data_IF_800142864741
#
_entry.id   IF_800142864741
#
_cell.length_a   1.000
_cell.length_b   1.000
_cell.length_c   1.000
_cell.angle_alpha   90.00
_cell.angle_beta   90.00
_cell.angle_gamma   90.00
#
_symmetry.space_group_name_H-M   'P 1'
#
loop_
_entity.id
_entity.type
_entity.pdbx_description
1 polymer ?
#
# COMPACT_ATOMS: atom_id res chain seq x y z
N UNK A 1 28.64 -5.60 21.24
CA UNK A 1 28.02 -4.55 20.53
C UNK A 1 28.17 -3.32 20.69
N UNK A 2 29.16 -2.48 19.88
CA UNK A 2 29.94 -1.10 19.96
C UNK A 2 28.37 0.05 19.86
N UNK A 3 28.29 1.34 19.95
CA UNK A 3 27.38 1.89 19.67
C UNK A 3 26.58 2.21 17.99
N UNK A 4 27.83 2.19 17.04
CA UNK A 4 27.34 1.71 15.49
C UNK A 4 27.10 0.95 15.51
N UNK A 5 27.04 -0.13 16.11
CA UNK A 5 26.25 -1.60 15.58
C UNK A 5 25.04 -1.26 15.76
N UNK A 6 24.62 -1.07 16.99
CA UNK A 6 22.90 -0.83 17.48
C UNK A 6 22.44 0.67 17.08
N UNK A 7 22.59 1.18 16.19
CA UNK A 7 22.52 2.53 15.31
C UNK A 7 21.97 1.78 13.80
N UNK A 8 23.22 0.80 13.34
CA UNK A 8 22.49 0.20 12.15
C UNK A 8 21.43 -0.84 11.87
N UNK A 9 21.31 -1.41 13.19
CA UNK A 9 19.74 -2.36 13.24
C UNK A 9 18.91 -1.52 13.01
N UNK A 10 18.95 -0.38 14.34
CA UNK A 10 17.56 -0.11 14.15
C UNK A 10 17.10 0.51 13.04
N UNK A 11 18.37 1.45 12.09
CA UNK A 11 17.86 1.72 10.93
C UNK A 11 17.30 0.85 9.81
N UNK A 12 17.94 -0.66 10.16
CA UNK A 12 17.78 -1.99 9.36
C UNK A 12 16.48 -2.24 9.64
N UNK A 13 16.13 -2.67 11.04
CA UNK A 13 14.43 -2.65 11.40
C UNK A 13 13.69 -1.23 11.05
N UNK A 14 13.69 -0.34 11.16
CA UNK A 14 12.69 0.61 10.53
C UNK A 14 12.39 0.34 9.52
N UNK A 15 13.58 -0.15 8.27
CA UNK A 15 13.78 -0.20 7.08
C UNK A 15 12.49 -1.44 6.37
N UNK A 16 12.71 -2.72 7.05
CA UNK A 16 12.13 -3.80 7.34
C UNK A 16 10.37 -3.11 7.73
N UNK A 17 10.15 -2.37 9.00
CA UNK A 17 8.85 -1.99 9.35
C UNK A 17 8.03 -1.42 8.00
N UNK A 18 8.93 -0.45 7.87
CA UNK A 18 8.22 0.31 6.59
C UNK A 18 8.02 -0.28 5.25
N UNK A 19 8.60 -1.40 5.14
CA UNK A 19 8.18 -2.46 4.10
C UNK A 19 6.86 -3.28 4.32
N UNK A 20 7.17 -3.68 5.25
CA UNK A 20 5.78 -4.43 5.85
C UNK A 20 4.60 -3.87 5.61
N UNK A 21 4.45 -2.46 6.49
CA UNK A 21 3.52 -1.78 6.45
C UNK A 21 2.87 -1.56 4.79
N UNK A 22 4.25 -0.63 4.17
CA UNK A 22 3.52 -0.49 2.64
C UNK A 22 3.27 -1.59 2.06
N UNK A 23 3.57 -3.11 2.38
CA UNK A 23 3.00 -4.04 1.87
C UNK A 23 1.30 -4.43 2.03
N UNK A 24 1.45 -4.22 3.27
CA UNK A 24 -0.20 -4.66 4.01
C UNK A 24 -0.87 -3.68 3.84
N UNK A 25 -0.99 -1.81 3.74
CA UNK A 25 -1.47 -1.46 2.95
C UNK A 25 -1.74 -1.11 1.55
N UNK A 26 -0.60 -2.28 1.04
CA UNK A 26 -1.38 -1.85 -0.22
C UNK A 26 -1.66 -3.23 -0.71
N UNK A 27 -2.14 -4.48 -0.12
CA UNK A 27 -2.77 -5.35 -0.24
C UNK A 27 -4.09 -4.97 0.11
N UNK A 28 -4.61 -3.89 1.14
CA UNK A 28 -6.01 -3.82 1.86
C UNK A 28 -6.15 -2.86 0.40
N UNK A 29 -5.96 -1.71 -0.04
CA UNK A 29 -6.13 -1.25 -0.79
C UNK A 29 -6.77 -1.85 -2.43
N UNK A 30 -5.95 -2.85 -2.59
CA UNK A 30 -6.04 -3.47 -3.57
C UNK A 30 -7.29 -4.22 -3.32
N UNK A 31 -7.51 -5.31 -2.37
CA UNK A 31 -8.91 -5.76 -1.72
C UNK A 31 -9.87 -5.12 -1.97
N UNK A 32 -9.94 -3.60 -1.37
CA UNK A 32 -10.98 -2.54 -1.49
C UNK A 32 -11.39 -2.01 -3.18
N UNK A 33 -10.49 -1.38 -3.92
CA UNK A 33 -10.91 -2.05 -5.02
C UNK A 33 -11.23 -2.73 -6.17
N UNK A 34 -10.62 -3.91 -5.87
CA UNK A 34 -11.45 -5.56 -6.43
C UNK A 34 -12.55 -5.24 -6.03
N UNK A 35 -12.76 -5.24 -4.37
CA UNK A 35 -14.68 -5.49 -4.27
C UNK A 35 -15.62 -4.40 -4.43
N UNK A 36 -15.13 -2.87 -4.64
CA UNK A 36 -15.79 -1.87 -5.19
C UNK A 36 -16.02 -2.33 -6.76
N UNK A 37 -15.18 -2.60 -7.63
CA UNK A 37 -15.22 -3.57 -8.82
C UNK A 37 -16.03 -4.83 -9.07
N UNK A 38 -16.02 -5.34 -7.95
CA UNK A 38 -16.83 -6.69 -8.11
C UNK A 38 -18.61 -5.97 -7.73
N UNK A 39 -18.63 -5.15 -7.13
CA UNK A 39 -20.23 -4.87 -6.84
C UNK A 39 -20.75 -3.68 -7.84
N UNK A 40 -19.88 -3.25 -9.55
CA UNK A 40 -20.37 -2.33 -10.26
C UNK A 40 -19.85 -1.06 -10.18
N UNK A 41 -18.93 -0.92 -9.47
CA UNK A 41 -18.34 0.47 -9.26
C UNK A 41 -17.52 1.20 -10.40
N UNK A 42 -17.62 2.19 -11.02
CA UNK A 42 -17.10 3.04 -12.05
C UNK A 42 -15.46 2.89 -11.62
N UNK A 43 -14.62 3.18 -12.14
CA UNK A 43 -13.04 3.42 -12.12
C UNK A 43 -12.97 4.92 -11.32
N UNK A 44 -14.06 5.58 -11.79
CA UNK A 44 -13.79 7.34 -11.45
C UNK A 44 -14.18 7.18 -9.42
N UNK A 45 -15.87 6.26 -9.41
CA UNK A 45 -16.48 5.73 -8.32
C UNK A 45 -15.04 5.55 -7.26
N UNK A 46 -14.51 4.47 -8.04
CA UNK A 46 -13.67 3.48 -7.15
C UNK A 46 -12.15 4.46 -6.87
N UNK A 47 -11.63 5.56 -7.46
CA UNK A 47 -10.76 6.54 -7.09
C UNK A 47 -10.99 7.67 -6.03
N UNK A 48 -12.29 7.99 -6.01
CA UNK A 48 -13.27 8.70 -5.35
C UNK A 48 -13.08 8.18 -3.81
N UNK A 49 -13.64 6.88 -4.10
CA UNK A 49 -13.61 6.06 -2.49
C UNK A 49 -12.12 5.27 -2.14
N UNK A 50 -11.37 5.01 -2.75
CA UNK A 50 -9.97 4.54 -2.65
C UNK A 50 -9.20 5.98 -2.24
N UNK A 51 -9.62 7.50 -2.39
CA UNK A 51 -8.58 8.63 -2.39
C UNK A 51 -7.69 8.42 -3.32
N UNK A 52 -7.48 7.66 -4.32
CA UNK A 52 -6.54 7.08 -5.23
C UNK A 52 -6.95 8.29 -6.58
N UNK A 53 -5.42 8.17 -7.52
CA UNK A 53 -6.32 8.59 -9.13
C UNK A 53 -6.35 7.15 -9.73
N UNK A 54 -7.20 7.64 -10.84
CA UNK A 54 -7.63 7.15 -11.87
C UNK A 54 -6.99 6.06 -12.09
N UNK A 55 -5.89 6.56 -12.39
CA UNK A 55 -4.68 6.31 -13.13
C UNK A 55 -3.95 4.85 -12.33
N UNK A 56 -4.03 4.81 -10.63
CA UNK A 56 -3.60 4.19 -9.57
C UNK A 56 -4.54 3.09 -9.60
N UNK A 57 -5.83 3.36 -9.97
CA UNK A 57 -7.06 2.09 -9.60
C UNK A 57 -7.03 1.67 -11.20
N UNK A 58 -6.56 1.89 -12.19
CA UNK A 58 -5.83 1.34 -13.44
C UNK A 58 -4.96 0.52 -13.43
N UNK A 59 -3.66 1.05 -12.73
CA UNK A 59 -2.59 -0.23 -12.63
C UNK A 59 -2.76 -1.05 -11.46
N UNK A 60 -3.71 -0.75 -10.48
CA UNK A 60 -4.33 -1.87 -9.19
C UNK A 60 -5.06 -3.27 -10.57
N UNK A 61 -6.01 -2.72 -11.83
CA UNK A 61 -6.75 -3.42 -12.40
C UNK A 61 -5.91 -4.39 -13.67
N UNK A 62 -4.81 -3.63 -14.02
CA UNK A 62 -3.98 -4.23 -15.29
C UNK A 62 -2.85 -5.41 -14.34
#
# INVERSE_FOLDING_TARGET
MTLLERDREKIEEGREEGREQGREEGILLTKKVFKLLNVGYSISQIAKACKISENQVKKILE
#
